data_IF_425916564516
#
_entry.id   IF_425916564516
#
_cell.length_a   1.000
_cell.length_b   1.000
_cell.length_c   1.000
_cell.angle_alpha   90.00
_cell.angle_beta   90.00
_cell.angle_gamma   90.00
#
_symmetry.space_group_name_H-M   'P 1'
#
loop_
_entity.id
_entity.type
_entity.pdbx_description
1 polymer ?
#
# COMPACT_ATOMS: atom_id res chain seq x y z
N UNK A 1 -2.31 1.92 -14.47
CA UNK A 1 -1.12 2.24 -14.10
C UNK A 1 -1.27 2.33 -12.42
N UNK A 2 -2.40 2.47 -12.35
CA UNK A 2 -2.90 2.63 -10.81
C UNK A 2 -2.86 1.97 -9.69
N UNK A 3 -2.89 0.28 -10.23
CA UNK A 3 -2.83 -0.16 -9.51
C UNK A 3 -1.48 -1.05 -9.20
N UNK A 4 -0.38 -0.71 -9.97
CA UNK A 4 1.18 -0.66 -10.38
C UNK A 4 1.38 0.29 -9.26
N UNK A 5 1.36 1.19 -9.05
CA UNK A 5 1.51 2.95 -8.08
C UNK A 5 1.08 2.02 -6.96
N UNK A 6 0.26 1.43 -6.49
CA UNK A 6 -0.27 1.11 -5.77
C UNK A 6 0.47 0.11 -4.55
N UNK A 7 0.88 -1.02 -5.19
CA UNK A 7 1.38 -2.02 -4.91
C UNK A 7 3.01 -1.25 -4.48
N UNK A 8 3.62 -0.64 -5.36
CA UNK A 8 5.14 -0.28 -5.77
C UNK A 8 5.28 0.54 -4.19
N UNK A 9 4.13 1.76 -3.96
CA UNK A 9 4.34 2.62 -2.76
C UNK A 9 4.57 1.65 -1.86
N UNK A 10 3.38 0.69 -1.44
CA UNK A 10 3.85 -0.08 -0.79
C UNK A 10 4.52 -1.09 0.01
N UNK A 11 5.77 -1.58 -0.71
CA UNK A 11 7.16 -2.05 -1.28
C UNK A 11 8.01 -1.02 0.22
N UNK A 12 7.55 0.53 0.21
CA UNK A 12 8.82 1.12 0.76
C UNK A 12 8.16 0.92 2.51
N UNK A 13 6.88 1.33 2.35
CA UNK A 13 5.73 1.33 4.17
C UNK A 13 6.35 -0.13 4.77
N UNK A 14 6.41 -0.75 4.20
CA UNK A 14 6.21 -2.60 4.39
C UNK A 14 7.54 -2.73 4.74
N UNK A 15 8.46 -2.16 3.86
CA UNK A 15 9.65 -2.57 4.08
C UNK A 15 10.24 -1.56 5.31
N UNK A 16 9.74 -0.57 5.24
CA UNK A 16 9.99 0.23 6.64
C UNK A 16 9.70 -0.25 7.76
N UNK A 17 8.15 -0.74 7.94
CA UNK A 17 7.41 -0.99 9.05
C UNK A 17 7.95 -2.52 9.52
N UNK A 18 8.36 -3.89 9.12
CA UNK A 18 9.18 -4.98 8.85
C UNK A 18 10.53 -4.65 9.38
N UNK A 19 11.64 -3.77 9.05
CA UNK A 19 12.36 -3.12 9.51
C UNK A 19 13.25 -2.10 10.66
N UNK A 20 11.80 -1.91 11.04
CA UNK A 20 11.75 -1.08 12.00
C UNK A 20 11.98 -1.38 13.49
N UNK A 21 12.32 -3.08 13.74
CA UNK A 21 13.08 -3.80 15.19
C UNK A 21 14.10 -4.59 14.88
N UNK A 22 14.92 -3.91 13.52
CA UNK A 22 16.11 -5.03 13.30
C UNK A 22 17.12 -4.43 13.38
N UNK A 23 18.35 -4.47 14.04
CA UNK A 23 19.85 -3.85 14.91
C UNK A 23 20.37 -4.52 13.68
N UNK A 24 20.26 -5.00 13.09
CA UNK A 24 21.52 -5.49 11.87
C UNK A 24 21.21 -6.13 10.86
N UNK A 25 20.95 -5.18 9.55
CA UNK A 25 20.72 -5.49 8.81
C UNK A 25 21.99 -6.28 7.74
N UNK A 26 21.52 -7.65 6.91
CA UNK A 26 22.45 -7.97 5.57
C UNK A 26 22.66 -6.36 4.41
N UNK A 27 23.95 -6.83 4.07
CA UNK A 27 24.21 -6.08 2.41
C UNK A 27 22.86 -5.54 1.95
N UNK A 28 22.18 -6.95 1.65
CA UNK A 28 20.80 -7.63 0.40
C UNK A 28 19.73 -6.66 0.99
N UNK A 29 19.94 -6.78 2.43
CA UNK A 29 18.32 -6.26 3.02
C UNK A 29 18.89 -4.83 2.92
N UNK A 30 20.03 -3.75 3.50
CA UNK A 30 20.06 -2.64 3.02
C UNK A 30 19.78 -2.27 1.75
N UNK A 31 20.32 -2.93 0.70
CA UNK A 31 20.19 -2.91 -0.86
C UNK A 31 18.88 -2.78 -1.18
N UNK A 32 18.07 -3.59 -0.48
CA UNK A 32 16.44 -4.02 -0.60
C UNK A 32 15.81 -2.37 -0.41
N UNK A 33 16.13 -2.35 0.76
CA UNK A 33 15.42 -1.08 1.74
C UNK A 33 15.36 -0.10 0.75
N UNK A 34 16.90 0.19 0.77
CA UNK A 34 17.53 1.65 0.13
C UNK A 34 16.38 1.63 -1.78
N UNK A 35 16.31 0.71 -2.37
CA UNK A 35 15.77 0.61 -3.73
C UNK A 35 13.92 0.66 -3.57
N UNK A 36 13.66 0.01 -2.29
CA UNK A 36 12.10 0.17 -2.00
C UNK A 36 11.87 1.88 -1.72
N UNK A 37 12.85 2.57 -1.59
CA UNK A 37 12.93 3.98 -1.25
C UNK A 37 12.68 4.97 -2.38
N UNK A 38 13.74 4.09 -3.49
CA UNK A 38 13.93 4.75 -4.58
C UNK A 38 12.03 4.68 -5.19
N UNK A 39 11.84 3.46 -5.22
CA UNK A 39 10.64 3.11 -5.73
C UNK A 39 9.25 4.08 -5.14
N UNK A 40 9.47 4.50 -3.95
CA UNK A 40 8.77 5.70 -3.12
C UNK A 40 8.93 7.19 -3.54
N UNK A 41 9.84 7.41 -3.83
CA UNK A 41 10.75 8.52 -3.99
C UNK A 41 10.26 9.45 -5.74
N UNK A 42 10.34 8.48 -6.79
CA UNK A 42 9.88 8.35 -8.07
C UNK A 42 8.31 8.65 -8.24
N UNK A 43 7.62 7.48 -7.28
CA UNK A 43 6.55 7.31 -7.54
C UNK A 43 5.84 9.12 -6.61
N UNK A 44 6.66 9.02 -5.44
CA UNK A 44 6.31 10.44 -4.84
C UNK A 44 6.34 11.89 -5.67
N UNK A 45 6.88 12.36 -6.21
CA UNK A 45 7.78 12.65 -7.77
C UNK A 45 6.70 12.87 -8.48
N UNK A 46 6.62 11.48 -9.53
CA UNK A 46 6.48 11.49 -10.78
C UNK A 46 4.72 11.07 -11.05
N UNK A 47 4.25 10.37 -9.77
CA UNK A 47 2.86 9.61 -9.75
C UNK A 47 1.36 10.48 -10.71
N UNK A 48 1.41 11.34 -9.90
CA UNK A 48 0.32 12.50 -10.38
C UNK A 48 0.55 12.92 -11.88
N UNK A 49 1.71 13.40 -11.67
CA UNK A 49 2.01 13.18 -13.45
C UNK A 49 2.09 12.02 -14.50
N UNK A 50 2.42 11.43 -14.66
CA UNK A 50 2.23 10.13 -15.10
C UNK A 50 1.01 9.40 -15.11
N UNK A 51 0.14 10.32 -14.30
CA UNK A 51 -1.63 9.72 -13.98
C UNK A 51 -1.82 10.20 -15.28
N UNK A 52 -1.40 11.93 -14.92
CA UNK A 52 -2.16 12.98 -15.88
C UNK A 52 -1.85 12.25 -17.67
N UNK A 53 -0.66 12.02 -17.90
CA UNK A 53 0.05 11.43 -18.82
C UNK A 53 -0.91 10.75 -19.75
N UNK A 54 -1.07 9.22 -19.18
CA UNK A 54 -2.04 8.43 -19.44
C UNK A 54 -3.58 8.78 -19.70
N UNK A 55 -3.59 9.77 -18.83
CA UNK A 55 -5.16 10.13 -19.09
C UNK A 55 -5.36 10.58 -20.28
N UNK A 56 -4.33 11.48 -20.78
CA UNK A 56 -4.11 12.29 -22.00
C UNK A 56 -3.71 11.34 -23.24
N UNK A 57 -3.61 10.17 -23.06
CA UNK A 57 -2.84 9.45 -23.94
C UNK A 57 -1.32 9.95 -24.13
N UNK A 58 -0.68 10.49 -23.87
CA UNK A 58 0.46 11.39 -24.03
C UNK A 58 1.73 10.71 -22.95
N UNK A 59 2.69 9.64 -23.54
CA UNK A 59 3.72 9.41 -22.76
C UNK A 59 4.59 10.84 -22.26
N UNK A 60 5.53 10.82 -21.34
CA UNK A 60 6.13 11.70 -21.20
C UNK A 60 7.37 11.12 -19.85
N UNK A 61 8.19 12.12 -19.64
CA UNK A 61 9.43 11.28 -19.30
C UNK A 61 8.79 11.09 -17.42
N UNK A 62 7.74 11.49 -16.94
CA UNK A 62 6.93 11.02 -15.91
C UNK A 62 6.58 10.04 -15.54
N UNK A 63 5.69 9.36 -16.92
CA UNK A 63 5.41 7.96 -16.98
C UNK A 63 6.71 7.23 -17.06
N UNK A 64 7.55 7.56 -17.69
CA UNK A 64 9.31 7.13 -18.15
C UNK A 64 9.87 6.56 -16.54
N UNK A 65 9.32 7.37 -15.77
CA UNK A 65 10.45 7.35 -14.59
C UNK A 65 9.37 6.43 -13.44
N UNK A 66 7.90 6.50 -13.66
CA UNK A 66 7.00 5.93 -12.85
C UNK A 66 7.05 4.37 -13.66
N UNK A 67 7.50 3.90 -14.45
CA UNK A 67 7.31 2.27 -15.29
C UNK A 67 8.49 2.04 -14.24
N UNK A 68 9.85 3.11 -14.48
CA UNK A 68 10.86 2.21 -14.36
C UNK A 68 10.98 1.85 -12.75
N UNK A 69 10.44 2.64 -11.39
CA UNK A 69 9.73 2.71 -10.47
C UNK A 69 9.13 1.31 -10.09
N UNK A 70 7.82 0.96 -11.07
CA UNK A 70 7.08 -0.10 -11.18
C UNK A 70 7.85 -1.68 -11.74
N UNK A 71 8.18 -1.70 -12.79
CA UNK A 71 8.55 -2.81 -13.75
C UNK A 71 10.20 -3.22 -13.42
N UNK A 72 11.06 -2.49 -12.95
CA UNK A 72 12.48 -2.12 -12.67
C UNK A 72 12.75 -2.21 -10.84
N UNK A 73 12.52 -1.64 -10.31
CA UNK A 73 12.55 -0.86 -8.79
C UNK A 73 12.25 -1.96 -8.27
N UNK A 74 10.70 -2.18 -8.20
CA UNK A 74 9.82 -3.19 -7.71
C UNK A 74 10.33 -4.55 -8.01
N UNK A 75 10.57 -4.86 -8.92
CA UNK A 75 10.74 -5.98 -9.17
C UNK A 75 12.42 -6.20 -8.40
N UNK A 76 13.32 -5.74 -8.73
CA UNK A 76 14.40 -5.84 -8.01
C UNK A 76 14.53 -6.02 -6.26
N UNK A 77 13.60 -5.30 -5.79
CA UNK A 77 12.91 -5.18 -4.27
C UNK A 77 12.74 -6.20 -4.06
N UNK A 78 11.55 -7.34 -4.64
CA UNK A 78 11.39 -8.16 -4.58
C UNK A 78 12.24 -9.46 -4.67
N UNK A 79 13.30 -9.68 -5.44
CA UNK A 79 14.53 -10.73 -5.90
C UNK A 79 15.25 -10.21 -5.03
N UNK A 80 15.72 -9.19 -3.96
CA UNK A 80 16.47 -9.29 -3.36
C UNK A 80 16.18 -9.73 -1.73
N UNK A 81 14.73 -9.28 -1.60
CA UNK A 81 13.88 -9.87 -0.35
C UNK A 81 14.19 -11.39 0.21
N UNK A 82 15.39 -11.64 0.72
CA UNK A 82 15.60 -13.00 1.10
C UNK A 82 14.51 -13.27 2.47
N UNK A 83 13.43 -12.65 3.01
CA UNK A 83 12.38 -12.80 4.00
C UNK A 83 11.40 -11.99 3.94
N UNK A 84 10.73 -11.44 4.94
CA UNK A 84 9.73 -10.71 4.80
C UNK A 84 9.61 -9.60 4.05
N UNK A 85 8.97 -9.49 3.07
CA UNK A 85 8.68 -8.08 2.49
C UNK A 85 7.45 -7.42 2.26
N UNK A 86 6.42 -8.04 2.56
CA UNK A 86 4.86 -7.59 2.83
C UNK A 86 4.65 -8.01 4.48
N UNK A 87 3.88 -7.11 4.73
CA UNK A 87 2.99 -6.99 5.67
C UNK A 87 1.66 -6.73 5.75
N UNK A 88 1.21 -5.66 6.36
CA UNK A 88 -0.62 -5.35 6.47
C UNK A 88 -1.17 -4.83 5.31
N UNK A 89 -0.46 -3.83 4.34
CA UNK A 89 -0.63 -3.75 3.02
C UNK A 89 -1.47 -4.85 2.73
N UNK A 90 -0.60 -5.82 1.80
CA UNK A 90 -0.78 -7.33 1.98
C UNK A 90 -1.35 -8.28 2.09
N UNK A 91 -1.65 -8.25 3.91
CA UNK A 91 -2.51 -9.22 4.49
C UNK A 91 -4.15 -8.32 4.15
N UNK A 92 -4.35 -7.06 4.58
CA UNK A 92 -5.18 -6.56 3.98
C UNK A 92 -5.73 -7.19 2.70
N UNK A 93 -4.81 -6.59 1.38
CA UNK A 93 -5.57 -7.05 0.22
C UNK A 93 -5.86 -8.81 0.19
N UNK A 94 -5.05 -9.73 1.12
CA UNK A 94 -5.46 -11.39 1.12
C UNK A 94 -6.79 -11.45 1.73
N UNK A 95 -7.01 -10.15 2.78
CA UNK A 95 -8.46 -10.08 3.43
C UNK A 95 -9.74 -9.98 2.34
N UNK A 96 -9.53 -9.14 1.35
CA UNK A 96 -10.45 -8.75 0.05
C UNK A 96 -10.76 -9.87 -0.72
N UNK A 97 -9.76 -11.05 -0.77
CA UNK A 97 -9.57 -11.79 -1.68
C UNK A 97 -10.93 -12.80 -1.48
N UNK A 98 -11.60 -13.00 0.11
CA UNK A 98 -12.46 -13.49 0.36
C UNK A 98 -13.61 -13.09 0.28
N UNK A 99 -14.13 -12.39 -0.70
CA UNK A 99 -15.41 -11.82 -0.52
C UNK A 99 -15.55 -11.50 -2.17
N UNK A 100 -16.51 -12.01 -2.65
CA UNK A 100 -16.79 -12.35 -4.27
C UNK A 100 -16.76 -10.88 -4.30
N UNK A 101 -17.64 -10.15 -4.33
CA UNK A 101 -17.45 -8.18 -4.66
C UNK A 101 -16.00 -7.80 -4.57
N UNK A 102 -15.16 -8.16 -4.07
CA UNK A 102 -13.56 -7.62 -4.07
C UNK A 102 -12.40 -8.07 -4.17
N UNK A 103 -12.98 -9.48 -4.75
CA UNK A 103 -11.91 -10.16 -5.46
C UNK A 103 -11.36 -9.70 -6.68
N UNK A 104 -12.24 -9.20 -7.82
CA UNK A 104 -11.97 -8.88 -8.75
C UNK A 104 -11.42 -7.38 -9.13
N UNK A 105 -11.31 -6.30 -8.14
CA UNK A 105 -11.13 -5.17 -7.96
C UNK A 105 -9.66 -4.97 -8.38
N UNK A 106 -8.67 -5.90 -8.08
CA UNK A 106 -7.38 -5.45 -8.66
C UNK A 106 -6.54 -5.48 -7.30
N UNK A 107 -5.07 -6.47 -7.63
CA UNK A 107 -4.66 -6.37 -6.79
C UNK A 107 -3.68 -5.24 -6.13
N UNK A 108 -3.48 -4.19 -6.91
CA UNK A 108 -2.57 -3.09 -6.44
C UNK A 108 -3.30 -2.35 -5.99
N UNK A 109 -4.59 -2.41 -6.52
CA UNK A 109 -5.27 -0.75 -5.79
C UNK A 109 -5.66 -1.70 -4.89
N UNK A 110 -6.32 -2.56 -4.25
CA UNK A 110 -6.29 -3.26 -2.68
C UNK A 110 -4.85 -2.93 -1.64
N UNK A 111 -3.85 -3.06 -2.22
CA UNK A 111 -2.61 -3.20 -1.32
C UNK A 111 -2.72 -1.85 -1.51
N UNK A 112 -2.93 -0.54 -2.50
CA UNK A 112 -2.35 0.45 -2.17
C UNK A 112 -3.43 0.97 -1.04
N UNK A 113 -4.63 0.72 -0.94
CA UNK A 113 -5.68 0.75 0.06
C UNK A 113 -5.18 0.04 1.43
N UNK A 114 -4.42 -1.06 1.23
CA UNK A 114 -4.20 -1.32 2.50
C UNK A 114 -2.68 -0.62 3.29
N UNK A 115 -2.51 -0.23 2.42
CA UNK A 115 -0.81 0.86 2.28
C UNK A 115 -1.49 2.32 3.27
N UNK A 116 -2.37 2.77 2.85
CA UNK A 116 -2.75 3.72 3.52
C UNK A 116 -3.39 3.58 5.23
N UNK A 117 -4.27 1.81 5.17
CA UNK A 117 -4.29 1.19 6.49
C UNK A 117 -3.34 0.97 7.53
N UNK A 118 -2.22 0.77 6.93
CA UNK A 118 -0.90 0.61 7.62
C UNK A 118 -0.18 1.63 7.84
N UNK A 119 -0.36 2.65 7.31
CA UNK A 119 0.09 4.13 7.82
C UNK A 119 -0.87 4.39 9.32
N UNK A 120 -2.47 4.19 8.73
CA UNK A 120 -2.52 4.60 10.23
C UNK A 120 -2.78 3.20 11.40
N UNK A 121 -2.48 2.45 10.62
CA UNK A 121 -2.20 1.04 12.55
C UNK A 121 -0.54 1.87 12.81
N UNK A 122 0.21 2.33 12.35
CA UNK A 122 1.74 2.61 12.69
C UNK A 122 1.33 4.18 13.42
N UNK A 123 0.35 4.46 13.37
CA UNK A 123 -0.02 5.77 14.29
C UNK A 123 0.61 6.98 13.31
N UNK A 124 0.88 7.26 12.47
CA UNK A 124 1.60 8.23 11.32
C UNK A 124 1.17 9.30 11.97
N UNK A 125 1.56 10.52 11.74
CA UNK A 125 0.84 11.97 12.09
C UNK A 125 -0.68 12.17 10.72
N UNK A 126 -1.67 12.80 11.16
CA UNK A 126 -2.78 13.35 10.17
C UNK A 126 -1.85 14.12 9.29
N UNK A 127 -0.84 14.70 9.50
CA UNK A 127 -0.57 15.28 8.51
C UNK A 127 -0.30 14.19 7.02
N UNK A 128 0.93 13.34 7.97
CA UNK A 128 1.63 12.47 6.95
C UNK A 128 0.46 11.55 6.36
N UNK A 129 -0.43 11.06 6.94
CA UNK A 129 -1.49 10.40 6.47
C UNK A 129 -2.22 11.07 5.40
N UNK A 130 -2.33 12.40 5.63
CA UNK A 130 -3.26 13.32 4.47
C UNK A 130 -1.81 13.81 3.27
N UNK A 131 -1.03 13.59 3.40
CA UNK A 131 0.55 13.79 2.00
C UNK A 131 0.07 12.43 1.42
N UNK A 132 -0.07 11.22 2.05
CA UNK A 132 -0.57 9.80 1.79
C UNK A 132 -1.76 9.98 0.83
N UNK A 133 -2.68 10.10 1.08
CA UNK A 133 -4.11 10.22 0.89
C UNK A 133 -3.99 11.35 -0.46
N UNK A 134 -3.78 12.09 -0.34
CA UNK A 134 -3.06 13.09 -1.34
C UNK A 134 -2.27 12.82 -2.28
N UNK A 135 -1.95 11.83 -2.44
CA UNK A 135 -1.19 10.91 -3.56
C UNK A 135 -1.69 9.68 -4.06
N UNK A 136 -2.34 9.24 -3.21
CA UNK A 136 -3.38 7.82 -3.66
C UNK A 136 -4.28 8.34 -4.14
N UNK A 137 -5.05 10.11 -4.07
CA UNK A 137 -6.24 10.34 -4.46
C UNK A 137 -5.70 10.94 -6.22
N UNK A 138 -4.62 11.54 -6.13
CA UNK A 138 -4.03 11.81 -7.53
C UNK A 138 -3.69 10.68 -8.53
N UNK A 139 -3.34 9.42 -7.94
CA UNK A 139 -2.83 8.28 -8.70
C UNK A 139 -3.74 7.24 -8.43
N UNK A 140 -5.46 7.74 -8.40
CA UNK A 140 -6.40 6.91 -8.58
C UNK A 140 -6.23 5.76 -7.28
N UNK A 141 -5.59 5.59 -6.40
CA UNK A 141 -5.79 4.67 -5.68
C UNK A 141 -7.36 4.56 -4.60
N UNK A 142 -8.37 3.81 -4.43
CA UNK A 142 -9.37 3.75 -3.64
C UNK A 142 -8.70 4.39 -2.32
N UNK A 143 -9.74 5.22 -1.72
CA UNK A 143 -9.66 5.41 -0.75
C UNK A 143 -10.66 5.22 0.88
N UNK A 144 -11.66 4.47 -0.12
CA UNK A 144 -12.91 3.98 0.84
C UNK A 144 -13.39 2.43 0.38
N UNK A 145 -13.96 2.15 1.48
CA UNK A 145 -14.37 1.06 1.15
C UNK A 145 -15.33 1.09 0.30
N UNK A 146 -16.31 2.11 0.22
CA UNK A 146 -17.20 2.76 -0.49
C UNK A 146 -16.59 2.75 -2.42
N UNK A 147 -15.69 2.86 -2.42
CA UNK A 147 -14.68 3.12 -3.80
C UNK A 147 -14.29 1.60 -4.16
N UNK A 148 -14.46 0.61 -3.29
CA UNK A 148 -13.72 -0.49 -3.47
C UNK A 148 -14.94 -1.48 -3.36
N UNK A 149 -16.29 -1.97 -2.88
CA UNK A 149 -17.38 -2.45 -2.67
C UNK A 149 -18.45 -2.01 -1.67
N UNK A 150 -19.82 -2.52 -2.36
CA UNK A 150 -21.10 -1.83 -0.74
C UNK A 150 -20.97 -3.04 -0.22
N UNK A 151 -19.85 -3.08 0.96
CA UNK A 151 -20.04 -4.18 2.28
C UNK A 151 -20.90 -4.54 2.94
N UNK A 152 -21.57 -5.20 3.44
CA UNK A 152 -22.00 -5.20 4.66
C UNK A 152 -21.58 -5.77 5.76
N UNK A 153 -22.03 -5.39 6.68
CA UNK A 153 -20.75 -5.90 7.81
C UNK A 153 -20.33 -7.64 8.26
N UNK A 154 -21.19 -8.20 8.09
CA UNK A 154 -20.88 -9.91 7.87
C UNK A 154 -19.55 -10.02 6.82
N UNK A 155 -19.57 -9.52 5.48
CA UNK A 155 -18.46 -9.30 4.42
C UNK A 155 -17.23 -8.37 4.70
N UNK A 156 -17.66 -7.29 5.53
CA UNK A 156 -16.40 -6.83 6.42
C UNK A 156 -15.80 -7.37 7.63
N UNK A 157 -16.59 -7.76 8.36
CA UNK A 157 -15.88 -8.92 9.39
C UNK A 157 -15.12 -9.81 8.61
N UNK A 158 -15.59 -10.78 7.86
CA UNK A 158 -14.75 -12.06 7.25
C UNK A 158 -13.44 -11.21 6.34
N UNK A 159 -13.51 -10.35 5.39
CA UNK A 159 -12.36 -9.21 5.19
C UNK A 159 -11.41 -9.10 6.71
N UNK A 160 -11.65 -8.68 7.33
CA UNK A 160 -10.70 -8.57 8.42
C UNK A 160 -10.58 -9.69 9.33
N UNK A 161 -11.36 -10.36 9.46
CA UNK A 161 -10.62 -11.89 9.96
C UNK A 161 -9.46 -12.75 8.86
N UNK A 162 -10.10 -12.39 7.71
CA UNK A 162 -8.93 -13.54 6.89
C UNK A 162 -7.20 -11.92 7.03
N UNK A 163 -7.40 -11.02 6.89
CA UNK A 163 -6.52 -10.33 6.67
C UNK A 163 -5.44 -10.49 8.28
N UNK A 164 -6.49 -10.38 9.27
CA UNK A 164 -5.52 -10.87 10.45
C UNK A 164 -4.94 -12.27 10.95
N UNK A 165 -5.44 -13.13 9.89
CA UNK A 165 -5.03 -14.41 9.51
C UNK A 165 -3.87 -14.67 9.01
N UNK A 166 -4.08 -13.66 7.47
CA UNK A 166 -3.00 -13.50 6.72
C UNK A 166 -1.24 -13.80 7.07
N UNK A 167 -0.36 -14.60 6.83
CA UNK A 167 1.05 -14.90 7.14
C UNK A 167 1.84 -13.09 7.19
N UNK A 168 1.55 -12.02 6.27
CA UNK A 168 2.14 -10.92 6.14
C UNK A 168 1.72 -10.15 7.06
N UNK A 169 0.51 -10.05 8.08
CA UNK A 169 0.08 -9.74 9.11
C UNK A 169 1.08 -9.94 9.94
N UNK A 170 1.69 -10.93 10.74
CA UNK A 170 2.68 -11.18 11.67
C UNK A 170 3.61 -10.83 11.42
N UNK A 171 4.36 -10.04 10.07
CA UNK A 171 5.30 -9.24 10.19
C UNK A 171 5.27 -7.83 10.32
N UNK A 172 4.49 -6.97 11.08
CA UNK A 172 3.65 -5.40 11.60
C UNK A 172 4.64 -5.74 12.67
N UNK A 173 5.27 -4.85 12.93
CA UNK A 173 6.01 -4.40 14.63
C UNK A 173 5.33 -4.64 15.56
N UNK A 174 4.08 -5.18 15.41
CA UNK A 174 3.37 -4.86 17.31
C UNK A 174 2.09 -5.82 16.57
N UNK A 175 1.67 -6.90 17.11
CA UNK A 175 0.31 -7.36 16.91
C UNK A 175 -0.81 -6.49 16.57
N UNK A 176 -1.66 -6.61 15.52
CA UNK A 176 -2.90 -6.28 14.93
C UNK A 176 -3.91 -6.82 15.53
N UNK A 177 -4.86 -6.23 15.76
CA UNK A 177 -6.51 -6.83 16.40
C UNK A 177 -7.29 -5.90 16.02
N UNK A 178 -8.20 -6.91 15.45
CA UNK A 178 -9.54 -6.46 14.93
C UNK A 178 -9.98 -4.76 15.27
N UNK A 179 -10.66 -4.18 16.27
CA UNK A 179 -10.70 -3.33 16.53
C UNK A 179 -9.37 -2.43 15.99
N UNK A 180 -8.50 -2.41 16.00
CA UNK A 180 -6.99 -1.25 15.54
C UNK A 180 -7.47 -1.63 14.02
N UNK A 181 -7.89 -2.49 13.02
CA UNK A 181 -8.11 -2.54 12.14
C UNK A 181 -9.11 -1.89 11.32
N UNK A 182 -10.68 -2.00 12.05
CA UNK A 182 -11.63 -1.50 11.89
C UNK A 182 -11.00 0.48 12.02
N UNK A 183 -10.31 0.78 12.92
CA UNK A 183 -9.70 2.06 13.50
C UNK A 183 -8.81 2.59 12.92
N UNK A 184 -8.05 1.68 11.82
CA UNK A 184 -7.01 2.56 11.04
C UNK A 184 -8.09 2.41 9.28
N UNK A 185 -9.02 1.60 9.14
CA UNK A 185 -9.88 1.97 7.87
C UNK A 185 -10.80 2.93 7.75
N UNK A 186 -11.51 3.33 9.20
CA UNK A 186 -12.51 4.89 9.59
C UNK A 186 -11.50 5.64 9.66
N UNK A 187 -10.34 5.99 10.04
CA UNK A 187 -9.44 6.97 10.39
C UNK A 187 -8.98 7.27 8.60
N UNK A 188 -8.39 6.39 7.61
CA UNK A 188 -8.00 6.68 6.44
C UNK A 188 -9.51 7.40 5.73
N UNK A 189 -10.56 6.56 6.08
CA UNK A 189 -12.16 7.10 5.31
C UNK A 189 -12.09 8.55 5.89
N UNK A 190 -11.91 8.75 7.16
CA UNK A 190 -12.07 10.10 7.50
C UNK A 190 -11.11 11.07 7.21
N UNK A 191 -10.09 11.43 7.27
CA UNK A 191 -9.15 11.84 6.43
C UNK A 191 -9.38 11.96 4.88
N UNK A 192 -9.59 11.01 4.30
CA UNK A 192 -10.02 11.15 3.05
C UNK A 192 -11.18 12.20 2.52
N UNK A 193 -12.32 11.90 3.93
CA UNK A 193 -13.30 13.52 3.47
C UNK A 193 -12.54 14.91 3.51
N UNK A 194 -11.62 14.95 3.90
CA UNK A 194 -10.98 16.35 4.47
C UNK A 194 -10.41 17.10 3.64
N UNK A 195 -10.45 16.45 2.77
CA UNK A 195 -9.29 16.40 1.49
C UNK A 195 -10.88 16.63 -0.04
#
# INVERSE_FOLDING_TARGET
LAAGLGDTLAKWDEFRAISAGLDNHSGIARASIANSRICYDLINTHGPAACDAVRKGVPDAALEQVLDAIFMFAGLTSLMSSGAHAAAAHAIYEGFTVCDKTREFGHGLLVGFGNLCLLALENRSDEELLEAIGLARACAIPLSLREIAELDSTELAGIIDMALHAPDMANMPAPVTAGALYSAIARVEHQAGLL
#
